data_IF_149575158571
#
_entry.id   IF_149575158571
#
_cell.length_a   1.000
_cell.length_b   1.000
_cell.length_c   1.000
_cell.angle_alpha   90.00
_cell.angle_beta   90.00
_cell.angle_gamma   90.00
#
_symmetry.space_group_name_H-M   'P 1'
#
loop_
_entity.id
_entity.type
_entity.pdbx_description
1 polymer ?
#
# COMPACT_ATOMS: atom_id res chain seq x y z
N UNK A 1 -8.77 -15.81 -0.62
CA UNK A 1 -8.83 -14.71 -1.69
C UNK A 1 -9.13 -13.20 -0.83
N UNK A 2 -8.63 -12.08 -0.76
CA UNK A 2 -8.60 -11.40 0.33
C UNK A 2 -8.96 -10.49 -1.02
N UNK A 3 -10.27 -9.61 -1.05
CA UNK A 3 -10.72 -8.51 -2.06
C UNK A 3 -10.97 -7.11 -1.18
N UNK A 4 -10.37 -6.12 -1.51
CA UNK A 4 -10.47 -4.62 -1.00
C UNK A 4 -10.65 -3.95 -1.69
N UNK A 5 -11.51 -2.55 -1.43
CA UNK A 5 -11.52 -1.29 -2.06
C UNK A 5 -10.79 -0.31 -1.25
N UNK A 6 -10.48 1.09 -1.72
CA UNK A 6 -10.33 2.10 -1.05
C UNK A 6 -10.48 2.48 0.16
N UNK A 7 -11.38 1.76 0.23
CA UNK A 7 -12.44 2.42 1.84
C UNK A 7 -11.97 1.58 3.14
N UNK A 8 -11.44 0.34 2.67
CA UNK A 8 -10.62 -0.75 3.54
C UNK A 8 -9.35 -0.90 3.40
N UNK A 9 -8.70 0.01 2.35
CA UNK A 9 -7.17 -0.50 2.41
C UNK A 9 -6.21 -0.06 3.56
N UNK A 10 -6.53 1.09 4.31
CA UNK A 10 -5.73 1.49 5.80
C UNK A 10 -5.91 0.31 6.48
N UNK A 11 -7.16 -0.55 6.53
CA UNK A 11 -7.11 -1.70 7.54
C UNK A 11 -6.13 -3.15 6.60
N UNK A 12 -5.93 -3.22 5.37
CA UNK A 12 -5.22 -4.43 4.59
C UNK A 12 -3.98 -3.48 4.31
N UNK A 13 -3.66 -2.65 4.07
CA UNK A 13 -2.05 -1.94 4.30
C UNK A 13 -1.24 -2.43 6.08
N UNK A 14 -2.27 -1.95 7.22
CA UNK A 14 -1.77 -2.12 8.01
C UNK A 14 -1.73 -3.51 8.71
N UNK A 15 -1.97 -4.76 7.90
CA UNK A 15 -2.44 -6.48 7.89
C UNK A 15 -0.93 -7.15 7.30
N UNK A 16 -0.89 -6.33 6.58
CA UNK A 16 0.16 -6.86 5.19
C UNK A 16 1.58 -5.52 5.72
N UNK A 17 1.65 -4.95 6.38
CA UNK A 17 3.01 -4.31 6.43
C UNK A 17 4.12 -5.15 7.02
N UNK A 18 3.76 -6.23 7.52
CA UNK A 18 4.91 -7.07 8.46
C UNK A 18 4.92 -8.70 7.89
N UNK A 19 3.89 -8.48 6.42
CA UNK A 19 4.00 -9.54 5.63
C UNK A 19 4.90 -10.15 4.82
N UNK A 20 5.75 -11.03 4.36
CA UNK A 20 6.84 -11.27 2.97
C UNK A 20 6.16 -10.93 1.70
N UNK A 21 7.04 -10.26 1.05
CA UNK A 21 6.49 -10.24 -0.36
C UNK A 21 5.46 -11.25 -0.81
N UNK A 22 6.41 -12.68 -0.24
CA UNK A 22 6.17 -13.90 -1.15
C UNK A 22 5.05 -14.66 -0.57
N UNK A 23 4.67 -14.19 0.51
CA UNK A 23 3.46 -14.61 1.11
C UNK A 23 2.24 -13.51 0.57
N UNK A 24 1.70 -12.69 0.18
CA UNK A 24 0.71 -12.50 -0.84
C UNK A 24 0.19 -12.52 -1.78
N UNK A 25 -0.38 -13.84 -1.16
CA UNK A 25 -1.13 -14.70 -2.74
C UNK A 25 -2.42 -14.37 -2.66
N UNK A 26 -3.24 -14.21 -4.07
CA UNK A 26 -4.45 -13.75 -3.93
C UNK A 26 -5.31 -12.77 -3.26
N UNK A 27 -4.42 -11.90 -3.55
CA UNK A 27 -4.89 -10.69 -2.62
C UNK A 27 -5.32 -9.52 -4.23
N UNK A 28 -6.63 -8.93 -4.00
CA UNK A 28 -6.92 -8.25 -5.26
C UNK A 28 -7.37 -6.63 -4.70
N UNK A 29 -7.28 -5.83 -5.26
CA UNK A 29 -7.47 -4.32 -5.01
C UNK A 29 -9.13 -4.68 -6.11
N UNK A 30 -10.16 -4.08 -5.90
CA UNK A 30 -11.23 -3.65 -6.48
C UNK A 30 -11.53 -1.98 -6.68
N UNK A 31 -11.39 -1.60 -7.73
CA UNK A 31 -11.69 -0.24 -8.04
C UNK A 31 -13.01 0.14 -8.18
N UNK A 32 -13.82 -0.54 -7.92
CA UNK A 32 -15.22 -0.43 -8.57
C UNK A 32 -16.03 -1.09 -9.60
N UNK A 33 -14.31 -1.31 -10.36
CA UNK A 33 -15.11 -1.45 -12.07
C UNK A 33 -14.34 -3.33 -12.25
N UNK A 34 -12.78 -3.05 -11.51
CA UNK A 34 -12.46 -4.66 -12.30
C UNK A 34 -11.60 -5.09 -10.30
N UNK A 35 -11.41 -6.28 -10.68
CA UNK A 35 -10.38 -6.56 -9.55
C UNK A 35 -8.84 -6.76 -9.98
N UNK A 36 -7.82 -5.77 -9.58
CA UNK A 36 -6.76 -5.78 -9.71
C UNK A 36 -6.13 -6.60 -8.79
N UNK A 37 -5.36 -7.42 -9.02
CA UNK A 37 -4.74 -8.51 -8.51
C UNK A 37 -3.20 -7.80 -7.99
N UNK A 38 -3.11 -7.96 -6.76
CA UNK A 38 -2.06 -7.31 -5.79
C UNK A 38 -0.42 -7.98 -6.39
N UNK A 39 -0.09 -7.44 -6.35
CA UNK A 39 1.63 -7.97 -6.66
C UNK A 39 3.05 -7.46 -5.51
N UNK A 40 2.56 -6.49 -5.23
CA UNK A 40 3.44 -5.94 -3.76
C UNK A 40 2.95 -4.87 -3.37
N UNK A 41 3.24 -4.48 -2.09
CA UNK A 41 2.53 -3.93 -1.19
C UNK A 41 3.95 -3.24 -0.53
N UNK A 42 4.22 -1.75 -0.67
CA UNK A 42 5.40 -1.63 -0.25
C UNK A 42 5.40 -0.01 1.18
N UNK A 43 5.74 -0.08 2.09
CA UNK A 43 6.20 0.69 3.09
C UNK A 43 6.54 1.86 2.14
N UNK A 44 5.74 3.23 2.49
CA UNK A 44 6.43 4.49 1.57
C UNK A 44 7.72 5.34 2.92
N UNK A 45 8.88 5.38 3.12
CA UNK A 45 9.40 5.65 4.34
C UNK A 45 9.96 7.23 4.06
N UNK A 46 9.97 7.79 4.81
CA UNK A 46 10.28 9.40 5.58
C UNK A 46 11.12 9.69 6.57
N UNK A 47 12.71 10.32 6.58
CA UNK A 47 13.02 10.59 7.34
C UNK A 47 12.83 11.87 8.15
N UNK A 48 12.61 11.89 9.32
CA UNK A 48 12.52 12.99 10.35
C UNK A 48 13.46 13.63 11.12
N UNK A 49 14.01 14.89 11.42
CA UNK A 49 14.67 15.15 12.47
C UNK A 49 13.59 15.51 13.35
N UNK A 50 13.62 14.57 14.62
CA UNK A 50 13.28 15.03 15.99
C UNK A 50 14.35 14.80 17.00
N UNK A 51 14.33 16.20 17.54
CA UNK A 51 15.36 16.09 18.70
C UNK A 51 16.47 16.50 18.45
N UNK A 52 16.91 16.44 17.15
CA UNK A 52 18.31 16.41 16.85
C UNK A 52 18.72 15.10 16.55
N UNK A 53 18.23 14.30 16.43
CA UNK A 53 18.22 12.28 15.58
C UNK A 53 17.28 12.43 14.16
N UNK A 54 18.11 11.58 13.46
CA UNK A 54 16.83 11.56 12.50
C UNK A 54 16.05 9.94 12.57
N UNK A 55 14.94 10.36 12.40
CA UNK A 55 13.93 8.60 12.23
C UNK A 55 13.69 8.69 11.56
N UNK A 56 13.39 7.17 10.78
CA UNK A 56 12.57 7.07 10.04
C UNK A 56 10.94 6.60 10.24
N UNK A 57 10.32 6.53 9.44
CA UNK A 57 8.89 6.72 9.94
C UNK A 57 8.17 6.20 8.68
N UNK A 58 7.04 5.53 8.75
CA UNK A 58 6.48 5.17 7.66
C UNK A 58 5.12 5.88 7.18
N UNK A 59 5.10 6.81 6.06
CA UNK A 59 4.08 7.72 5.97
C UNK A 59 3.33 7.46 5.61
N UNK A 60 2.97 5.99 4.60
CA UNK A 60 1.94 5.61 3.86
C UNK A 60 2.58 4.28 2.77
N UNK A 61 1.61 3.84 2.01
CA UNK A 61 1.70 2.35 1.17
C UNK A 61 1.70 2.65 -0.42
N UNK A 62 2.44 2.18 -1.08
CA UNK A 62 2.06 1.73 -2.65
C UNK A 62 1.81 0.54 -2.79
N UNK A 63 0.86 -0.06 -3.79
CA UNK A 63 0.18 -1.21 -3.88
C UNK A 63 0.28 -0.90 -5.33
N UNK A 64 1.47 -2.15 -5.68
CA UNK A 64 1.52 -2.39 -6.88
C UNK A 64 0.81 -3.60 -7.65
N UNK A 65 -0.04 -3.11 -8.50
CA UNK A 65 -1.00 -3.62 -9.30
C UNK A 65 -0.42 -4.55 -10.32
N UNK A 66 -0.66 -5.87 -10.65
CA UNK A 66 -0.50 -7.21 -12.22
C UNK A 66 -0.26 -6.23 -13.25
N UNK A 67 -1.14 -5.33 -13.38
CA UNK A 67 -1.67 -4.00 -14.50
C UNK A 67 -0.46 -3.52 -14.41
N UNK A 68 0.45 -3.29 -13.96
CA UNK A 68 1.61 -2.37 -13.79
C UNK A 68 1.21 -0.78 -13.26
N UNK A 69 0.08 -0.71 -12.67
CA UNK A 69 -0.41 0.16 -11.90
C UNK A 69 0.17 0.53 -10.38
N UNK A 70 0.28 1.78 -9.56
CA UNK A 70 0.51 1.91 -8.90
C UNK A 70 -0.28 2.58 -7.87
N UNK A 71 -0.87 2.18 -6.71
CA UNK A 71 -1.69 3.03 -5.92
C UNK A 71 -0.59 3.63 -5.02
N UNK A 72 -0.50 4.95 -4.51
CA UNK A 72 -0.33 5.25 -3.26
C UNK A 72 -1.34 5.96 -2.24
N UNK A 73 -0.45 5.23 -0.80
CA UNK A 73 -1.97 5.48 -0.02
C UNK A 73 -0.94 6.42 1.20
N UNK A 74 -1.81 7.03 2.34
CA UNK A 74 -1.06 7.79 3.08
C UNK A 74 -0.86 6.81 4.10
N UNK A 75 -0.48 6.96 5.77
CA UNK A 75 -0.54 6.26 6.62
C UNK A 75 -2.10 5.90 7.04
N UNK A 76 -3.12 7.53 6.65
CA UNK A 76 -4.56 7.15 7.10
C UNK A 76 -5.36 6.18 6.12
N UNK A 77 -4.91 5.67 4.81
CA UNK A 77 -5.37 5.04 3.99
C UNK A 77 -5.78 5.83 2.98
N UNK A 78 -5.43 7.20 2.76
CA UNK A 78 -6.03 7.83 2.09
C UNK A 78 -5.14 8.05 1.15
N UNK A 79 -6.02 8.27 -0.42
CA UNK A 79 -5.32 7.95 -1.65
C UNK A 79 -4.59 9.28 -1.88
N UNK A 80 -3.22 9.20 -2.21
CA UNK A 80 -2.23 10.29 -2.60
C UNK A 80 -2.44 10.45 -4.07
N UNK A 81 -2.31 8.86 -4.89
CA UNK A 81 -1.96 9.70 -5.91
C UNK A 81 -2.39 7.67 -6.75
N UNK A 82 -2.75 8.08 -7.94
CA UNK A 82 -2.75 6.54 -8.98
C UNK A 82 -1.63 6.74 -9.75
N UNK A 83 -0.47 5.82 -10.53
CA UNK A 83 0.12 5.92 -11.81
C UNK A 83 0.54 4.85 -12.38
N UNK A 84 0.41 4.66 -13.96
CA UNK A 84 0.74 3.83 -14.46
C UNK A 84 2.43 3.53 -14.69
N UNK A 85 3.22 3.08 -13.99
CA UNK A 85 4.15 2.75 -13.55
C UNK A 85 5.16 1.85 -15.23
#
# INVERSE_FOLDING_TARGET
MIVFTIASARVVCGLFKNTPKTQITDVFFDDGTLHHKIIELAPVEQCFEVNGMYQTHTVGYTIYLANGSAIKLDINGELLSTQPV
#
